data_IF_510195956687
#
_entry.id   IF_510195956687
#
_cell.length_a   1.000
_cell.length_b   1.000
_cell.length_c   1.000
_cell.angle_alpha   90.00
_cell.angle_beta   90.00
_cell.angle_gamma   90.00
#
_symmetry.space_group_name_H-M   'P 1'
#
loop_
_entity.id
_entity.type
_entity.pdbx_description
1 polymer ?
#
# COMPACT_ATOMS: atom_id res chain seq x y z
N UNK A 1 24.36 -4.68 21.21
CA UNK A 1 24.35 -6.24 22.40
C UNK A 1 22.76 -6.27 22.75
N UNK A 2 21.88 -5.88 21.63
CA UNK A 2 20.54 -6.20 21.52
C UNK A 2 19.95 -6.59 20.53
N UNK A 3 20.74 -7.39 19.70
CA UNK A 3 20.42 -8.28 17.83
C UNK A 3 19.96 -9.59 18.84
N UNK A 4 20.26 -10.60 19.97
CA UNK A 4 19.71 -11.59 20.27
C UNK A 4 18.53 -11.52 21.25
N UNK A 5 17.96 -10.60 21.61
CA UNK A 5 16.93 -10.19 22.28
C UNK A 5 15.73 -9.81 21.12
N UNK A 6 15.85 -9.24 20.64
CA UNK A 6 15.01 -8.79 19.51
C UNK A 6 14.16 -10.32 18.38
N UNK A 7 15.15 -11.34 18.37
CA UNK A 7 15.02 -12.51 17.78
C UNK A 7 14.18 -13.64 18.79
N UNK A 8 14.71 -13.49 19.54
CA UNK A 8 14.06 -14.56 20.65
C UNK A 8 12.78 -13.77 20.93
N UNK A 9 12.45 -12.30 21.24
CA UNK A 9 11.02 -11.91 21.41
C UNK A 9 10.00 -11.80 19.99
N UNK A 10 10.61 -12.05 18.98
CA UNK A 10 9.95 -11.94 17.37
C UNK A 10 9.41 -13.55 17.54
N UNK A 11 10.65 -14.34 17.69
CA UNK A 11 10.05 -15.83 17.99
C UNK A 11 9.08 -16.01 18.93
N UNK A 12 9.13 -15.78 20.49
CA UNK A 12 7.74 -15.82 21.61
C UNK A 12 6.22 -15.22 20.55
N UNK A 13 6.40 -14.19 20.12
CA UNK A 13 5.73 -13.21 19.76
C UNK A 13 4.60 -14.13 18.29
N UNK A 14 5.72 -14.56 17.62
CA UNK A 14 5.12 -15.84 16.46
C UNK A 14 4.41 -16.88 17.13
N UNK A 15 5.17 -17.82 17.93
CA UNK A 15 4.73 -18.64 18.49
C UNK A 15 3.41 -18.65 19.73
N UNK A 16 3.22 -17.77 20.20
CA UNK A 16 2.15 -17.02 20.91
C UNK A 16 0.55 -16.79 19.47
N UNK A 17 0.99 -15.93 18.76
CA UNK A 17 0.29 -16.36 17.09
C UNK A 17 -0.54 -17.56 16.88
N UNK A 18 1.04 -18.23 16.93
CA UNK A 18 0.56 -19.76 16.12
C UNK A 18 0.00 -20.45 17.11
N UNK A 19 -0.02 -20.25 18.50
CA UNK A 19 -0.55 -20.84 19.90
C UNK A 19 -2.03 -20.54 19.64
N UNK A 20 -2.34 -19.19 19.54
CA UNK A 20 -3.26 -19.16 19.70
C UNK A 20 -5.10 -19.80 18.60
N UNK A 21 -4.02 -19.95 17.18
CA UNK A 21 -4.49 -20.84 16.40
C UNK A 21 -4.81 -22.00 16.57
N UNK A 22 -3.91 -22.44 17.20
CA UNK A 22 -3.86 -24.51 17.65
C UNK A 22 -2.65 -24.68 16.38
N UNK A 23 -1.86 -24.10 16.23
CA UNK A 23 -0.61 -24.39 14.82
C UNK A 23 1.01 -23.96 15.95
N UNK A 24 1.12 -24.40 16.95
CA UNK A 24 2.06 -24.23 17.95
C UNK A 24 3.46 -24.76 17.72
N UNK A 25 3.03 -25.78 16.93
CA UNK A 25 3.77 -26.99 16.70
C UNK A 25 4.29 -26.95 15.25
N UNK A 26 3.90 -26.12 14.13
CA UNK A 26 4.49 -25.59 13.00
C UNK A 26 5.51 -24.84 13.10
N UNK A 27 6.54 -25.57 13.52
CA UNK A 27 8.01 -24.67 13.42
C UNK A 27 8.39 -24.03 11.97
N UNK A 28 8.30 -24.38 11.04
CA UNK A 28 8.94 -24.16 10.17
C UNK A 28 7.97 -23.11 9.46
N UNK A 29 6.62 -22.96 9.38
CA UNK A 29 6.12 -21.21 9.17
C UNK A 29 5.95 -20.81 10.28
N UNK A 30 6.39 -21.03 11.58
CA UNK A 30 6.85 -19.80 12.02
C UNK A 30 8.17 -19.61 11.71
N UNK A 31 9.53 -19.79 11.87
CA UNK A 31 10.22 -19.50 11.15
C UNK A 31 10.59 -18.55 10.17
N UNK A 32 9.73 -19.11 8.89
CA UNK A 32 9.10 -18.40 7.67
C UNK A 32 8.65 -17.13 7.90
N UNK A 33 7.83 -16.79 9.15
CA UNK A 33 7.38 -15.77 9.49
C UNK A 33 8.30 -14.60 9.69
N UNK A 34 8.98 -15.47 10.82
CA UNK A 34 9.89 -14.81 11.50
C UNK A 34 11.00 -14.13 10.54
N UNK A 35 11.57 -15.07 9.14
CA UNK A 35 12.10 -14.30 8.20
C UNK A 35 11.67 -12.94 7.65
N UNK A 36 9.93 -13.04 7.42
CA UNK A 36 9.44 -12.45 6.36
C UNK A 36 9.49 -10.92 7.29
N UNK A 37 9.01 -11.34 8.58
CA UNK A 37 9.04 -10.23 9.19
C UNK A 37 10.25 -9.16 10.07
N UNK A 38 11.56 -9.70 9.68
CA UNK A 38 12.40 -9.70 10.16
C UNK A 38 12.73 -8.14 10.62
N UNK A 39 12.82 -7.51 9.86
CA UNK A 39 13.09 -5.97 9.13
C UNK A 39 11.07 -4.95 10.44
N UNK A 40 10.38 -5.45 10.78
CA UNK A 40 9.60 -5.19 11.47
C UNK A 40 9.72 -4.60 13.05
N UNK A 41 9.40 -3.95 13.76
CA UNK A 41 9.96 -3.52 15.13
C UNK A 41 9.13 -4.75 16.04
N UNK A 42 9.75 -5.20 16.70
CA UNK A 42 9.45 -6.03 17.74
C UNK A 42 8.27 -5.81 18.49
N UNK A 43 7.97 -4.48 19.00
CA UNK A 43 7.14 -3.57 19.46
C UNK A 43 5.59 -3.68 18.77
N UNK A 44 5.84 -3.12 17.50
CA UNK A 44 5.33 -3.05 16.31
C UNK A 44 4.24 -4.39 16.00
N UNK A 45 5.04 -5.40 16.06
CA UNK A 45 4.49 -6.90 15.44
C UNK A 45 4.23 -7.67 16.56
N UNK A 46 4.82 -7.15 17.83
CA UNK A 46 3.54 -7.38 19.29
C UNK A 46 2.12 -7.42 19.31
N UNK A 47 1.80 -5.66 18.51
CA UNK A 47 0.28 -5.15 18.97
C UNK A 47 0.08 -5.56 17.79
N UNK A 48 0.41 -6.04 16.43
CA UNK A 48 -0.40 -6.22 14.86
C UNK A 48 -0.97 -7.95 15.53
N UNK A 49 0.10 -8.52 16.07
CA UNK A 49 -0.08 -10.02 16.70
C UNK A 49 -1.39 -9.97 17.54
N UNK A 50 -1.33 -9.17 18.42
CA UNK A 50 -2.22 -8.79 19.32
C UNK A 50 -4.16 -8.91 18.95
N UNK A 51 -3.57 -7.36 18.27
CA UNK A 51 -4.95 -7.13 17.15
C UNK A 51 -5.31 -8.70 16.43
N UNK A 52 -4.40 -9.26 15.57
CA UNK A 52 -5.04 -10.08 14.71
C UNK A 52 -5.88 -11.38 15.36
N UNK A 53 -4.87 -11.52 16.48
CA UNK A 53 -5.95 -12.31 17.59
C UNK A 53 -7.02 -12.36 17.89
N UNK A 54 -7.43 -11.26 17.99
CA UNK A 54 -8.68 -11.04 18.92
C UNK A 54 -9.75 -10.72 17.17
N UNK A 55 -9.50 -10.29 16.01
CA UNK A 55 -10.45 -10.26 14.77
C UNK A 55 -10.45 -11.32 13.84
N UNK A 56 -9.36 -12.49 13.97
CA UNK A 56 -9.31 -13.65 12.94
C UNK A 56 -9.83 -14.69 13.71
N UNK A 57 -10.41 -15.34 12.79
CA UNK A 57 -10.82 -16.57 13.23
C UNK A 57 -9.67 -17.68 12.62
N UNK A 58 -8.86 -17.36 11.90
CA UNK A 58 -7.82 -18.16 11.31
C UNK A 58 -6.50 -17.79 11.42
N UNK A 59 -5.37 -18.21 11.46
CA UNK A 59 -4.31 -17.95 11.39
C UNK A 59 -4.13 -17.03 10.03
N UNK A 60 -3.76 -15.62 10.74
CA UNK A 60 -3.44 -14.50 9.25
C UNK A 60 -1.67 -15.10 8.46
N UNK A 61 -2.32 -14.88 7.86
CA UNK A 61 -1.02 -14.54 6.57
C UNK A 61 -0.32 -13.41 6.87
N UNK A 62 1.30 -13.82 6.19
CA UNK A 62 2.15 -12.39 6.74
C UNK A 62 1.78 -10.95 6.42
N UNK A 63 1.20 -10.90 5.02
CA UNK A 63 0.77 -9.93 4.49
C UNK A 63 -0.90 -9.38 5.06
N UNK A 64 -1.38 -10.06 5.95
CA UNK A 64 -2.47 -9.43 6.99
C UNK A 64 -1.67 -9.20 8.18
N UNK A 65 -0.49 -9.48 8.94
CA UNK A 65 0.06 -8.74 10.02
C UNK A 65 1.08 -7.86 9.60
N UNK A 66 1.37 -7.55 8.31
CA UNK A 66 1.98 -6.45 7.24
C UNK A 66 0.97 -5.13 7.48
N UNK A 67 0.07 -5.79 7.69
CA UNK A 67 -1.23 -4.28 7.19
C UNK A 67 -1.95 -4.39 8.43
N UNK A 68 -1.74 -5.21 9.28
CA UNK A 68 -2.49 -4.86 10.85
C UNK A 68 -1.46 -3.58 11.53
N UNK A 69 0.15 -4.29 11.32
CA UNK A 69 1.09 -3.25 11.73
C UNK A 69 1.02 -1.87 11.11
N UNK A 70 1.42 -1.82 10.10
CA UNK A 70 1.01 -0.78 8.66
C UNK A 70 -0.09 0.39 9.37
N UNK A 71 -1.41 0.07 9.96
CA UNK A 71 -2.79 -0.19 9.95
C UNK A 71 -2.18 1.30 11.89
N UNK A 72 -1.83 -0.20 12.60
CA UNK A 72 -1.19 0.03 13.97
C UNK A 72 -0.21 1.50 13.78
N UNK A 73 0.59 1.87 12.80
CA UNK A 73 1.70 2.41 12.89
C UNK A 73 0.90 4.05 12.31
N UNK A 74 0.64 3.70 11.60
CA UNK A 74 -0.64 4.78 10.82
C UNK A 74 -1.25 5.60 11.99
N UNK A 75 -1.94 5.03 13.07
CA UNK A 75 -2.64 5.66 14.19
C UNK A 75 -1.45 6.56 15.00
N UNK A 76 -0.32 5.51 15.39
CA UNK A 76 0.58 6.35 16.25
C UNK A 76 1.24 7.69 15.60
N UNK A 77 1.91 7.44 14.23
CA UNK A 77 2.34 8.70 13.13
C UNK A 77 1.56 10.15 12.87
N UNK A 78 -0.04 9.33 13.11
CA UNK A 78 -1.30 10.72 12.65
C UNK A 78 -1.34 10.15 11.37
N UNK A 79 -2.61 11.37 10.82
CA UNK A 79 -3.08 11.50 9.86
C UNK A 79 -2.34 11.71 8.33
N UNK A 80 -1.28 12.30 8.75
CA UNK A 80 -0.45 12.19 7.43
C UNK A 80 0.34 10.94 6.94
N UNK A 81 0.59 10.08 7.61
CA UNK A 81 1.33 9.31 7.35
C UNK A 81 -0.08 8.15 6.47
N UNK A 82 -1.37 8.28 7.10
CA UNK A 82 -2.04 7.15 6.56
C UNK A 82 -2.98 7.38 4.98
N UNK A 83 -2.62 6.55 4.14
CA UNK A 83 -4.23 6.53 3.06
C UNK A 83 -5.34 7.15 3.75
N UNK A 84 -5.61 8.15 3.18
CA UNK A 84 -7.35 8.57 3.53
C UNK A 84 -8.02 7.78 3.21
N UNK A 85 -9.19 7.44 3.91
CA UNK A 85 -10.52 6.30 2.94
C UNK A 85 -11.04 7.23 2.30
N UNK A 86 -11.65 6.71 1.16
CA UNK A 86 -12.60 7.37 0.38
C UNK A 86 -13.73 8.34 0.73
N UNK A 87 -14.20 7.84 1.83
CA UNK A 87 -15.07 9.21 1.90
C UNK A 87 -14.65 10.28 3.08
N UNK A 88 -13.57 10.64 3.63
CA UNK A 88 -12.42 11.30 3.42
C UNK A 88 -11.64 11.74 2.56
N UNK A 89 -11.25 11.38 1.55
CA UNK A 89 -11.08 11.76 0.27
C UNK A 89 -11.70 12.90 -0.59
N UNK A 90 -13.02 12.19 -0.51
CA UNK A 90 -13.90 12.96 -1.14
C UNK A 90 -14.63 13.84 -1.06
N UNK A 91 -14.81 13.74 0.96
CA UNK A 91 -15.06 15.18 1.84
C UNK A 91 -14.12 16.46 1.28
N UNK A 92 -12.87 16.09 1.14
CA UNK A 92 -11.76 16.90 0.85
C UNK A 92 -12.32 17.48 -0.47
N UNK A 93 -12.42 16.65 -1.37
CA UNK A 93 -12.76 17.26 -2.88
C UNK A 93 -13.69 17.58 -2.75
N UNK A 94 -15.04 17.67 -2.44
CA UNK A 94 -16.32 18.03 -2.18
C UNK A 94 -16.11 19.48 -1.84
N UNK A 95 -15.56 19.58 -1.02
CA UNK A 95 -15.23 20.90 -0.28
C UNK A 95 -14.27 22.04 -1.10
N UNK A 96 -13.31 21.41 -1.67
CA UNK A 96 -12.62 21.77 -2.90
C UNK A 96 -12.95 22.32 -4.31
N UNK A 97 -14.24 21.42 -4.66
CA UNK A 97 -14.87 21.86 -5.53
C UNK A 97 -16.31 22.85 -5.46
N UNK A 98 -16.42 23.10 -4.19
CA UNK A 98 -17.32 23.74 -3.92
C UNK A 98 -16.56 25.23 -3.23
N UNK A 99 -15.82 25.33 -3.10
CA UNK A 99 -14.83 26.30 -2.67
C UNK A 99 -14.08 27.23 -3.76
N UNK A 100 -14.17 28.79 -3.33
CA UNK A 100 -13.25 29.26 -5.12
C UNK A 100 -12.30 29.37 -4.74
N UNK A 101 -11.70 29.37 -3.53
CA UNK A 101 -10.05 29.18 -3.05
C UNK A 101 -9.32 27.72 -3.83
N UNK A 102 -8.05 28.57 -3.76
CA UNK A 102 -6.73 27.11 -3.95
C UNK A 102 -6.85 25.93 -3.03
N UNK A 103 -7.19 24.88 -3.52
CA UNK A 103 -7.32 23.62 -2.51
C UNK A 103 -6.00 23.35 -1.78
N UNK A 104 -6.46 22.82 -0.59
CA UNK A 104 -4.97 22.43 0.14
C UNK A 104 -5.82 21.25 0.46
N UNK A 105 -5.26 19.71 0.19
CA UNK A 105 -5.53 18.46 0.07
C UNK A 105 -4.43 17.66 1.51
N UNK A 106 -4.66 16.89 2.20
CA UNK A 106 -4.06 16.33 3.14
C UNK A 106 -3.79 15.60 2.80
N UNK A 107 -3.55 14.91 1.60
CA UNK A 107 -2.56 13.40 1.32
C UNK A 107 -2.22 14.06 -0.72
N UNK A 108 -1.34 13.88 -0.92
CA UNK A 108 -0.65 14.42 -2.09
C UNK A 108 -1.20 13.15 -3.45
N UNK A 109 -2.03 11.73 -2.92
CA UNK A 109 -2.90 11.09 -3.86
C UNK A 109 -4.26 11.89 -4.01
N UNK A 110 -4.96 12.62 -3.06
CA UNK A 110 -5.79 13.36 -3.34
C UNK A 110 -6.09 14.15 -4.60
N UNK A 111 -4.27 14.92 -4.31
CA UNK A 111 -4.43 16.11 -5.03
C UNK A 111 -4.28 15.94 -6.76
N UNK A 112 -3.45 14.60 -7.10
CA UNK A 112 -3.08 13.77 -7.99
C UNK A 112 -4.47 13.08 -8.69
N UNK A 113 -5.32 12.90 -7.58
CA UNK A 113 -6.77 12.12 -8.16
C UNK A 113 -7.63 13.30 -9.02
N UNK A 114 -7.64 14.30 -7.59
CA UNK A 114 -8.22 15.55 -8.34
C UNK A 114 -7.69 16.21 -10.33
N UNK A 115 -6.47 16.38 -9.93
CA UNK A 115 -5.65 17.30 -11.14
C UNK A 115 -5.30 16.09 -12.06
N UNK A 116 -5.59 14.87 -12.37
CA UNK A 116 -6.17 13.61 -13.46
C UNK A 116 -7.42 14.14 -13.59
N UNK A 117 -8.33 13.68 -12.73
CA UNK A 117 -10.07 14.25 -13.48
C UNK A 117 -10.06 15.27 -13.59
N UNK A 118 -9.42 16.98 -13.12
CA UNK A 118 -9.75 18.08 -13.11
C UNK A 118 -10.63 18.11 -12.47
N UNK A 119 -10.39 19.30 -11.64
CA UNK A 119 -11.50 19.77 -10.70
C UNK A 119 -12.16 20.84 -11.40
N UNK A 120 -12.05 21.92 -12.33
CA UNK A 120 -13.43 22.02 -12.90
C UNK A 120 -14.76 21.41 -13.42
N UNK A 121 -13.89 20.59 -13.87
CA UNK A 121 -14.76 19.28 -14.22
C UNK A 121 -15.85 18.75 -13.16
N UNK A 122 -15.24 18.89 -11.92
CA UNK A 122 -16.49 18.69 -10.83
C UNK A 122 -16.89 19.81 -10.15
N UNK A 123 -16.87 21.16 -10.46
CA UNK A 123 -17.26 22.57 -10.07
C UNK A 123 -17.93 22.96 -11.10
N UNK A 124 -18.18 22.44 -12.29
CA UNK A 124 -18.98 22.55 -12.86
C UNK A 124 -19.96 21.57 -13.55
N UNK A 125 -20.03 20.24 -12.48
CA UNK A 125 -20.77 18.94 -13.15
C UNK A 125 -22.24 19.48 -12.39
N UNK A 126 -22.94 19.10 -14.02
CA UNK A 126 -24.30 19.03 -13.10
C UNK A 126 -25.05 18.16 -12.47
N UNK A 127 -26.05 18.69 -11.74
CA UNK A 127 -26.38 17.40 -10.47
C UNK A 127 -27.18 15.62 -11.09
N UNK A 128 -26.83 15.79 -12.50
CA UNK A 128 -27.09 14.76 -13.04
C UNK A 128 -25.67 13.64 -12.90
N UNK A 129 -24.79 14.68 -13.35
CA UNK A 129 -23.40 13.38 -13.79
C UNK A 129 -22.81 13.62 -12.46
N UNK A 130 -23.28 14.11 -11.39
CA UNK A 130 -22.20 14.35 -10.29
C UNK A 130 -22.16 12.96 -9.53
N UNK A 131 -23.45 11.93 -9.71
CA UNK A 131 -22.77 10.53 -9.30
C UNK A 131 -22.21 9.78 -10.17
N UNK A 132 -21.66 10.16 -11.61
CA UNK A 132 -20.96 9.61 -12.75
C UNK A 132 -19.51 9.99 -12.19
N UNK A 133 -19.60 12.11 -11.81
CA UNK A 133 -18.00 12.23 -11.59
C UNK A 133 -17.77 11.75 -9.93
N UNK A 134 -18.42 11.17 -9.65
CA UNK A 134 -18.07 10.88 -7.77
C UNK A 134 -17.49 9.18 -8.02
N UNK A 135 -18.30 8.62 -9.10
CA UNK A 135 -17.48 7.29 -9.01
C UNK A 135 -16.29 7.55 -9.91
N UNK A 136 -15.96 8.21 -11.33
CA UNK A 136 -14.46 8.33 -11.84
C UNK A 136 -14.08 8.56 -10.82
N UNK A 137 -14.09 9.91 -10.04
CA UNK A 137 -13.20 10.34 -9.58
C UNK A 137 -12.60 9.06 -8.37
N UNK A 138 -13.44 8.21 -7.87
CA UNK A 138 -12.90 6.85 -6.82
C UNK A 138 -12.37 6.20 -7.49
N UNK A 139 -13.00 5.52 -9.31
CA UNK A 139 -11.84 4.59 -9.47
C UNK A 139 -10.32 5.41 -9.78
N UNK A 140 -10.37 6.43 -10.27
CA UNK A 140 -8.63 6.96 -10.24
C UNK A 140 -8.52 6.97 -8.79
N UNK A 141 -8.61 7.58 -7.48
CA UNK A 141 -8.24 7.60 -6.96
C UNK A 141 -7.59 5.70 -6.12
N UNK A 142 -8.70 4.88 -6.39
CA UNK A 142 -8.12 3.41 -5.95
C UNK A 142 -7.31 2.97 -6.47
N UNK A 143 -7.03 3.43 -8.09
CA UNK A 143 -6.17 2.88 -8.66
C UNK A 143 -4.81 3.37 -8.11
N UNK A 144 -4.65 4.50 -7.99
CA UNK A 144 -3.58 5.98 -7.38
C UNK A 144 -3.01 4.72 -6.20
N UNK A 145 -3.82 4.76 -5.12
CA UNK A 145 -3.49 4.04 -4.21
C UNK A 145 -3.18 2.82 -4.06
N UNK A 146 -3.75 2.25 -4.99
CA UNK A 146 -3.12 0.47 -5.64
C UNK A 146 -1.33 0.79 -5.87
N UNK A 147 -1.41 1.50 -7.04
CA UNK A 147 -0.45 1.72 -7.79
C UNK A 147 0.96 2.41 -6.32
N UNK A 148 0.41 3.24 -5.55
CA UNK A 148 1.04 3.95 -4.67
C UNK A 148 1.97 2.55 -3.55
N UNK A 149 0.85 1.49 -3.39
CA UNK A 149 1.22 0.11 -2.72
C UNK A 149 2.15 -0.46 -3.19
N UNK A 150 1.57 -1.31 -4.59
CA UNK A 150 2.81 -1.58 -5.31
C UNK A 150 4.15 -1.13 -5.53
N UNK A 151 3.83 0.19 -5.67
CA UNK A 151 5.50 0.66 -6.00
C UNK A 151 6.05 0.79 -4.12
N UNK A 152 5.31 0.68 -3.18
CA UNK A 152 6.08 0.75 -1.57
C UNK A 152 6.37 -0.63 -1.03
N UNK A 153 5.51 -1.85 -1.83
CA UNK A 153 6.19 -2.68 -1.53
C UNK A 153 7.64 -3.27 -2.25
N UNK A 154 7.37 -2.71 -4.22
CA UNK A 154 8.24 -3.19 -4.77
C UNK A 154 9.59 -2.32 -4.16
N UNK A 155 9.42 -1.69 -3.96
CA UNK A 155 10.57 -0.67 -3.68
C UNK A 155 10.92 -1.24 -2.03
N UNK A 156 10.38 -1.72 -1.28
CA UNK A 156 11.03 -2.72 0.08
C UNK A 156 11.57 -3.99 -0.57
N UNK A 157 10.79 -4.43 -1.43
CA UNK A 157 11.73 -6.13 -1.77
C UNK A 157 12.61 -5.42 -2.86
N UNK A 158 12.52 -4.62 -3.30
CA UNK A 158 13.86 -4.04 -3.93
C UNK A 158 15.04 -4.04 -3.39
N UNK A 159 14.94 -2.92 -2.61
CA UNK A 159 16.06 -2.71 -1.44
C UNK A 159 17.19 -2.07 -2.07
N UNK A 160 18.30 -2.93 -1.87
CA UNK A 160 19.50 -2.49 -2.20
C UNK A 160 20.05 -3.48 -3.93
N UNK A 161 19.25 -4.21 -4.20
CA UNK A 161 19.44 -5.46 -5.05
C UNK A 161 19.06 -4.48 -6.12
N UNK A 162 18.69 -3.77 -5.85
CA UNK A 162 18.45 -2.38 -7.73
C UNK A 162 19.50 -3.01 -8.49
N UNK A 163 20.77 -3.39 -8.14
CA UNK A 163 22.12 -3.55 -9.13
C UNK A 163 22.01 -4.73 -9.72
N UNK A 164 21.63 -5.30 -8.68
CA UNK A 164 22.07 -6.45 -9.18
C UNK A 164 20.96 -7.30 -10.38
N UNK A 165 19.82 -6.77 -9.46
CA UNK A 165 18.34 -7.41 -10.43
C UNK A 165 18.49 -6.50 -11.89
N UNK A 166 18.90 -5.48 -12.00
CA UNK A 166 18.68 -4.89 -13.07
C UNK A 166 19.94 -5.40 -14.08
N UNK A 167 21.30 -5.82 -13.36
CA UNK A 167 22.00 -6.57 -14.03
C UNK A 167 21.94 -7.70 -14.35
N UNK A 168 21.09 -8.75 -13.73
CA UNK A 168 20.49 -10.35 -13.60
C UNK A 168 19.51 -9.86 -15.15
N UNK A 169 18.48 -8.72 -14.75
CA UNK A 169 17.80 -8.78 -16.36
C UNK A 169 18.20 -8.28 -17.77
N UNK A 170 19.75 -7.75 -17.48
CA UNK A 170 19.91 -7.25 -18.55
C UNK A 170 20.84 -8.49 -19.22
N UNK A 171 21.67 -9.38 -18.25
CA UNK A 171 21.98 -10.90 -18.49
C UNK A 171 20.75 -11.70 -19.35
N UNK A 172 19.93 -11.48 -18.39
CA UNK A 172 18.35 -12.29 -19.11
C UNK A 172 18.03 -12.02 -20.16
N UNK A 173 18.54 -10.66 -20.93
CA UNK A 173 18.39 -10.69 -22.45
C UNK A 173 18.11 -11.57 -23.58
N UNK A 174 17.67 -12.24 -23.32
CA UNK A 174 16.89 -13.43 -24.26
C UNK A 174 15.47 -14.13 -23.71
N UNK A 175 14.96 -13.84 -22.61
CA UNK A 175 14.20 -14.78 -21.75
C UNK A 175 12.97 -13.32 -21.44
N UNK A 176 12.73 -12.37 -21.12
CA UNK A 176 11.67 -11.54 -21.26
C UNK A 176 11.38 -10.40 -22.42
N UNK A 177 10.57 -11.02 -23.38
CA UNK A 177 9.96 -10.04 -24.40
C UNK A 177 9.66 -8.41 -23.76
N UNK A 178 10.62 -8.05 -24.87
CA UNK A 178 10.46 -6.64 -25.02
C UNK A 178 9.15 -6.39 -25.56
N UNK A 179 7.98 -5.97 -24.52
CA UNK A 179 6.92 -5.75 -25.34
C UNK A 179 7.03 -4.81 -26.20
N UNK A 180 6.96 -4.84 -27.89
CA UNK A 180 7.82 -4.42 -28.78
C UNK A 180 7.74 -2.65 -29.08
N UNK A 181 8.51 -2.74 -29.91
CA UNK A 181 8.91 -0.81 -30.30
C UNK A 181 7.29 -0.82 -30.76
N UNK A 182 6.19 0.15 -30.01
CA UNK A 182 5.42 0.58 -30.89
C UNK A 182 5.87 1.62 -31.62
N UNK A 183 5.60 1.18 -33.07
CA UNK A 183 6.40 2.03 -34.26
C UNK A 183 4.88 2.98 -34.11
N UNK A 184 6.10 4.62 -34.20
CA UNK A 184 5.48 5.71 -34.27
C UNK A 184 4.46 5.43 -35.24
N UNK A 185 2.93 6.06 -34.84
CA UNK A 185 1.53 5.83 -35.42
C UNK A 185 1.95 6.86 -37.02
N UNK A 186 1.91 6.57 -37.87
CA UNK A 186 2.01 7.64 -39.62
C UNK A 186 1.04 8.98 -38.97
N UNK A 187 2.11 10.02 -39.28
CA UNK A 187 1.56 11.25 -39.66
C UNK A 187 0.14 11.17 -40.34
N UNK A 188 -0.87 11.55 -39.62
CA UNK A 188 -1.87 11.89 -40.63
C UNK A 188 -1.78 13.71 -41.18
N UNK A 189 -1.10 12.97 -42.79
CA UNK A 189 -0.70 14.13 -43.46
C UNK A 189 -2.18 14.48 -44.15
N UNK A 190 -2.52 15.68 -44.26
CA UNK A 190 -3.08 16.57 -45.19
C UNK A 190 -5.15 16.86 -44.57
#
# INVERSE_FOLDING_TARGET
MTYNNDTEQRSQILAMLFGAFGKADDANRIVIYAKMLEEMPVTLLSKAAKRLILEKQFLPSIAEIIAAAKSIAAEVQGTEARLPDWQEAWAEIDAAARSSEKPIFSHPLIALAVKTYGLNNLRYCDSSNYSTAHAQVRRIYDNLCKRYTDKSINTFVIGDSRGEIAAALKNAGAGLVKIGNVKALPEAGR
#
